data_IF_141389707200
#
_entry.id   IF_141389707200
#
_cell.length_a   1.000
_cell.length_b   1.000
_cell.length_c   1.000
_cell.angle_alpha   90.00
_cell.angle_beta   90.00
_cell.angle_gamma   90.00
#
_symmetry.space_group_name_H-M   'P 1'
#
loop_
_entity.id
_entity.type
_entity.pdbx_description
1 polymer ?
#
# COMPACT_ATOMS: atom_id res chain seq x y z
N UNK A 1 -4.06 -11.38 23.47
CA UNK A 1 -3.39 -12.58 23.60
C UNK A 1 -4.45 -13.73 24.07
N UNK A 2 -5.75 -13.45 23.40
CA UNK A 2 -6.52 -14.69 23.36
C UNK A 2 -6.35 -15.58 22.79
N UNK A 3 -6.10 -15.06 21.55
CA UNK A 3 -5.34 -16.72 20.44
C UNK A 3 -4.44 -16.38 20.08
N UNK A 4 -3.37 -16.07 21.00
CA UNK A 4 -1.82 -16.13 20.33
C UNK A 4 -1.36 -17.88 19.94
N UNK A 5 -1.45 -18.53 20.89
CA UNK A 5 -1.59 -19.62 20.97
C UNK A 5 -1.91 -20.74 19.27
N UNK A 6 -2.77 -20.11 18.88
CA UNK A 6 -3.24 -20.52 18.00
C UNK A 6 -3.08 -20.15 16.80
N UNK A 7 -2.96 -18.86 16.96
CA UNK A 7 -2.21 -17.97 15.77
C UNK A 7 -0.73 -18.16 16.00
N UNK A 8 0.13 -19.14 16.86
CA UNK A 8 1.79 -19.28 16.67
C UNK A 8 1.60 -20.74 16.01
N UNK A 9 0.54 -21.57 16.56
CA UNK A 9 -0.18 -23.15 15.93
C UNK A 9 0.12 -22.72 14.30
N UNK A 10 -1.06 -22.57 14.27
CA UNK A 10 -1.84 -22.17 12.65
C UNK A 10 -0.84 -21.16 11.70
N UNK A 11 0.35 -20.43 12.06
CA UNK A 11 0.33 -18.85 11.64
C UNK A 11 -0.59 -18.00 10.90
N UNK A 12 -1.54 -18.28 11.40
CA UNK A 12 -2.71 -16.97 10.96
C UNK A 12 -2.90 -16.11 12.09
N UNK A 13 -3.39 -14.44 11.56
CA UNK A 13 -3.56 -13.58 12.60
C UNK A 13 -5.10 -14.25 13.23
N UNK A 14 -5.09 -14.96 13.66
CA UNK A 14 -5.97 -15.62 15.02
C UNK A 14 -6.58 -14.36 15.73
N UNK A 15 -5.84 -13.63 16.31
CA UNK A 15 -6.33 -12.28 16.80
C UNK A 15 -7.80 -11.30 16.41
N UNK A 16 -7.69 -11.47 15.00
CA UNK A 16 -8.45 -10.71 14.39
C UNK A 16 -9.88 -11.60 14.81
N UNK A 17 -10.22 -12.59 15.22
CA UNK A 17 -11.40 -13.50 15.44
C UNK A 17 -12.33 -12.83 16.77
N UNK A 18 -11.20 -11.82 17.46
CA UNK A 18 -11.91 -10.96 18.18
C UNK A 18 -12.82 -9.47 17.70
N UNK A 19 -12.82 -9.22 16.57
CA UNK A 19 -13.39 -7.97 15.55
C UNK A 19 -14.61 -8.80 14.79
N UNK A 20 -13.88 -9.98 14.50
CA UNK A 20 -14.93 -10.87 13.21
C UNK A 20 -13.61 -11.73 12.20
N UNK A 21 -14.39 -12.42 11.20
CA UNK A 21 -14.23 -13.41 10.12
C UNK A 21 -13.30 -13.06 9.52
N UNK A 22 -12.01 -12.25 9.19
CA UNK A 22 -11.59 -12.44 7.70
C UNK A 22 -9.85 -13.14 7.90
N UNK A 23 -9.25 -13.43 6.64
CA UNK A 23 -8.63 -14.36 6.11
C UNK A 23 -6.97 -13.32 6.54
N UNK A 24 -7.19 -12.59 6.20
CA UNK A 24 -5.84 -11.14 6.95
C UNK A 24 -6.17 -9.65 7.34
N UNK A 25 -5.86 -9.07 7.79
CA UNK A 25 -5.49 -7.49 8.10
C UNK A 25 -6.15 -6.88 6.98
N UNK A 26 -5.69 -7.05 5.77
CA UNK A 26 -5.94 -6.50 4.73
C UNK A 26 -7.09 -5.83 4.71
N UNK A 27 -8.12 -7.27 4.45
CA UNK A 27 -9.51 -7.53 4.02
C UNK A 27 -10.25 -6.98 5.36
N UNK A 28 -10.00 -6.92 6.79
CA UNK A 28 -10.08 -6.81 7.60
C UNK A 28 -10.35 -4.65 7.97
N UNK A 29 -9.56 -4.39 7.45
CA UNK A 29 -9.18 -2.84 7.66
C UNK A 29 -10.16 -1.79 7.72
N UNK A 30 -10.89 -1.41 6.82
CA UNK A 30 -12.16 -0.79 6.52
C UNK A 30 -13.22 -1.52 7.10
N UNK A 31 -13.15 -2.45 7.69
CA UNK A 31 -14.62 -3.24 8.76
C UNK A 31 -14.25 -2.89 10.30
N UNK A 32 -12.65 -3.05 10.74
CA UNK A 32 -12.76 -2.88 12.01
C UNK A 32 -13.35 -1.45 12.80
N UNK A 33 -14.11 -2.25 13.96
CA UNK A 33 -14.13 -0.56 14.66
C UNK A 33 -13.28 0.73 14.65
N UNK A 34 -13.79 1.63 14.55
CA UNK A 34 -12.86 3.26 14.37
C UNK A 34 -11.71 3.31 14.76
N UNK A 35 -11.50 3.30 16.29
CA UNK A 35 -10.72 3.25 16.90
C UNK A 35 -9.83 2.37 17.15
N UNK A 36 -10.27 0.98 15.93
CA UNK A 36 -9.01 0.53 15.90
C UNK A 36 -8.24 0.45 14.92
N UNK A 37 -9.28 1.40 14.13
CA UNK A 37 -8.23 1.75 12.98
C UNK A 37 -7.48 2.25 12.65
N UNK A 38 -8.10 3.54 13.72
CA UNK A 38 -7.89 5.02 14.26
C UNK A 38 -6.08 4.34 14.87
N UNK A 39 -6.13 3.32 15.56
CA UNK A 39 -4.80 3.11 16.91
C UNK A 39 -4.03 2.10 15.21
N UNK A 40 -4.80 1.07 14.32
CA UNK A 40 -3.73 0.62 13.19
C UNK A 40 -3.03 1.87 12.23
N UNK A 41 -3.80 2.88 11.76
CA UNK A 41 -3.13 3.67 10.89
C UNK A 41 -2.12 4.70 11.63
N UNK A 42 -2.11 4.42 12.84
CA UNK A 42 -1.30 5.40 13.75
C UNK A 42 -0.37 5.02 14.03
N UNK A 43 0.10 3.42 13.92
CA UNK A 43 0.97 2.81 14.57
C UNK A 43 1.66 2.83 12.82
N UNK A 44 1.16 3.06 11.48
CA UNK A 44 1.64 2.54 10.47
C UNK A 44 2.18 3.54 9.92
N UNK A 45 1.48 4.22 10.39
CA UNK A 45 2.26 6.30 9.70
C UNK A 45 3.31 6.77 10.83
N UNK A 46 3.54 5.68 11.93
CA UNK A 46 4.79 6.07 12.67
C UNK A 46 6.16 5.70 12.31
N UNK A 47 6.03 4.32 12.02
CA UNK A 47 7.07 3.53 11.19
C UNK A 47 7.22 4.26 9.83
N UNK A 48 6.39 4.83 8.95
CA UNK A 48 6.64 4.87 7.43
C UNK A 48 6.79 6.47 7.16
N UNK A 49 5.99 6.92 8.03
CA UNK A 49 6.20 8.90 7.73
C UNK A 49 7.82 9.40 7.87
N UNK A 50 8.61 8.85 9.13
CA UNK A 50 10.08 8.91 9.11
C UNK A 50 10.84 8.82 7.81
N UNK A 51 10.51 7.72 7.42
CA UNK A 51 11.12 7.20 6.24
C UNK A 51 11.00 7.73 4.74
N UNK A 52 9.83 8.29 4.82
CA UNK A 52 9.41 8.96 3.37
C UNK A 52 10.15 9.95 3.17
N UNK A 53 10.84 10.57 3.83
CA UNK A 53 11.89 11.84 2.94
C UNK A 53 13.31 11.67 2.46
N UNK A 54 13.85 10.22 3.34
CA UNK A 54 14.85 9.75 2.66
C UNK A 54 14.21 8.96 1.57
N UNK A 55 13.24 7.89 1.16
CA UNK A 55 12.63 7.41 -0.13
C UNK A 55 12.00 8.43 -1.18
N UNK A 56 12.17 9.51 -0.83
CA UNK A 56 11.48 10.26 -1.32
C UNK A 56 12.74 10.70 -2.39
N UNK A 57 13.78 11.19 -1.81
CA UNK A 57 15.26 11.97 -2.26
C UNK A 57 15.84 10.52 -3.52
N UNK A 58 15.26 9.08 -3.04
CA UNK A 58 16.26 7.88 -3.31
C UNK A 58 15.33 7.93 -5.02
N UNK A 59 14.06 7.75 -4.79
CA UNK A 59 12.81 7.87 -6.10
C UNK A 59 12.67 9.09 -6.99
N UNK A 60 13.07 10.19 -6.48
CA UNK A 60 13.16 11.49 -7.29
C UNK A 60 14.27 12.07 -7.63
N UNK A 61 15.59 11.74 -7.17
CA UNK A 61 16.89 12.84 -7.14
C UNK A 61 17.77 12.05 -7.81
N UNK A 62 17.11 10.38 -8.67
CA UNK A 62 18.17 9.68 -9.09
C UNK A 62 18.50 10.65 -10.69
N UNK A 63 19.10 9.86 -11.92
CA UNK A 63 19.25 9.88 -12.89
C UNK A 63 17.97 9.61 -13.85
N UNK A 64 16.57 8.72 -13.44
CA UNK A 64 15.89 8.72 -14.00
C UNK A 64 14.32 9.61 -13.54
N UNK A 65 13.90 9.98 -14.40
CA UNK A 65 13.02 10.26 -14.62
C UNK A 65 11.71 9.98 -13.82
N UNK A 66 10.78 10.19 -13.09
CA UNK A 66 9.68 9.59 -12.23
C UNK A 66 8.78 10.38 -12.62
N UNK A 67 7.64 9.91 -13.64
CA UNK A 67 6.52 10.64 -13.99
C UNK A 67 5.19 9.98 -13.71
N UNK A 68 4.91 8.82 -13.51
CA UNK A 68 3.98 7.92 -13.01
C UNK A 68 4.61 6.62 -12.00
N UNK A 69 3.98 6.82 -10.88
CA UNK A 69 4.20 6.31 -9.63
C UNK A 69 2.69 5.43 -9.01
N UNK A 70 3.14 4.08 -9.10
CA UNK A 70 2.12 3.21 -9.04
C UNK A 70 2.19 2.71 -7.02
N UNK A 71 1.25 3.44 -6.59
CA UNK A 71 1.39 3.09 -5.09
C UNK A 71 0.36 2.05 -4.22
N UNK A 72 1.10 0.68 -4.15
CA UNK A 72 0.19 -0.47 -4.22
C UNK A 72 0.15 -0.54 -2.28
N UNK A 73 -1.33 -0.64 -1.99
CA UNK A 73 -2.05 -0.44 -0.54
C UNK A 73 -1.27 0.86 -0.24
N UNK A 74 -1.68 1.95 -1.10
CA UNK A 74 -1.37 3.54 -0.82
C UNK A 74 -2.49 4.22 0.42
N UNK A 75 -3.16 2.96 0.84
CA UNK A 75 -4.11 3.07 2.17
C UNK A 75 -4.71 4.73 2.19
N UNK A 76 -4.63 6.21 3.13
CA UNK A 76 -5.08 6.99 3.11
C UNK A 76 -4.35 8.17 2.09
N UNK A 77 -3.36 7.80 1.39
CA UNK A 77 -2.73 8.34 0.38
C UNK A 77 -1.86 9.51 1.12
N UNK A 78 -1.66 9.04 1.94
CA UNK A 78 -0.03 9.66 2.79
C UNK A 78 1.08 9.67 1.74
N UNK A 79 1.28 8.69 0.93
CA UNK A 79 2.81 8.58 0.62
C UNK A 79 2.10 8.95 -0.74
N UNK A 80 1.23 9.01 -1.17
CA UNK A 80 0.72 9.76 -2.42
C UNK A 80 1.32 11.28 -2.48
N UNK A 81 -0.21 11.63 -1.66
CA UNK A 81 0.23 12.97 -1.29
C UNK A 81 1.67 14.11 -1.20
N UNK A 82 2.47 12.95 -0.22
CA UNK A 82 3.78 13.35 -0.10
C UNK A 82 4.92 13.68 -1.37
N UNK A 83 4.21 12.35 -2.01
CA UNK A 83 5.24 12.86 -4.02
C UNK A 83 4.97 13.64 -4.87
N UNK A 84 3.55 13.75 -4.52
CA UNK A 84 2.87 14.52 -5.47
C UNK A 84 3.91 16.59 -5.17
N UNK A 85 3.73 16.59 -3.84
CA UNK A 85 4.05 17.33 -3.35
C UNK A 85 5.54 17.63 -3.39
N UNK A 86 6.18 16.59 -3.55
CA UNK A 86 7.67 16.87 -3.76
C UNK A 86 8.07 16.71 -4.92
N UNK A 87 7.27 16.04 -5.91
CA UNK A 87 7.78 16.32 -7.19
C UNK A 87 6.31 17.25 -8.23
N UNK A 88 6.38 18.19 -8.48
CA UNK A 88 5.46 18.35 -9.34
C UNK A 88 4.84 17.67 -10.82
N UNK A 89 5.57 16.81 -11.10
CA UNK A 89 5.30 16.65 -12.65
C UNK A 89 4.85 14.84 -12.49
N UNK A 90 4.95 14.60 -10.96
CA UNK A 90 4.26 12.78 -10.89
C UNK A 90 3.08 12.61 -11.05
N UNK A 91 2.55 11.88 -11.72
CA UNK A 91 1.29 11.01 -11.31
C UNK A 91 1.14 10.25 -10.39
N UNK A 92 0.18 10.05 -9.21
CA UNK A 92 -0.01 8.51 -8.29
C UNK A 92 -0.79 7.94 -8.44
N UNK A 93 -0.90 7.01 -8.76
CA UNK A 93 -2.23 6.13 -9.09
C UNK A 93 -1.89 5.51 -7.91
N UNK A 94 -3.17 5.24 -6.82
CA UNK A 94 -3.48 4.28 -5.52
C UNK A 94 -3.90 2.84 -5.71
N UNK A 95 -3.53 1.87 -5.81
CA UNK A 95 -4.09 0.43 -6.00
C UNK A 95 -4.46 -0.08 -5.22
N UNK A 96 -5.48 -0.14 -4.16
CA UNK A 96 -5.72 -0.54 -2.76
C UNK A 96 -7.64 -1.08 -3.05
N UNK A 97 -7.78 -1.74 -2.00
CA UNK A 97 -9.32 -1.86 -1.82
C UNK A 97 -10.08 -0.64 -1.81
N UNK A 98 -11.41 -1.20 -2.36
CA UNK A 98 -12.71 -0.06 -3.17
C UNK A 98 -12.49 1.03 -1.79
N UNK A 99 -13.15 0.20 -0.35
CA UNK A 99 -12.92 1.02 0.90
C UNK A 99 -12.00 1.95 1.12
N UNK A 100 -10.70 1.49 0.95
CA UNK A 100 -9.43 2.21 1.32
C UNK A 100 -9.46 3.73 -0.02
N UNK A 101 -10.16 3.22 -1.13
CA UNK A 101 -9.84 4.18 -2.10
C UNK A 101 -10.92 5.14 -1.86
N UNK A 102 -12.20 4.50 -1.51
CA UNK A 102 -13.04 6.09 -0.61
C UNK A 102 -12.41 6.91 0.24
N UNK A 103 -11.82 6.51 1.43
CA UNK A 103 -11.25 6.93 2.13
C UNK A 103 -10.34 8.31 1.59
N UNK A 104 -9.22 7.58 0.99
CA UNK A 104 -7.92 8.23 0.43
C UNK A 104 -8.07 9.28 -0.40
N UNK A 105 -9.89 9.28 -0.84
CA UNK A 105 -10.53 10.45 -2.18
C UNK A 105 -10.80 11.23 -0.91
N UNK A 106 -11.61 11.31 0.02
CA UNK A 106 -12.08 12.30 1.16
C UNK A 106 -10.69 12.68 1.62
N UNK A 107 -9.96 12.06 2.07
CA UNK A 107 -8.66 12.97 2.37
C UNK A 107 -7.36 13.68 1.70
N UNK A 108 -7.10 13.42 0.40
CA UNK A 108 -6.73 13.82 -0.57
C UNK A 108 -7.33 14.61 -1.55
N UNK A 109 -8.15 14.99 -1.65
CA UNK A 109 -9.64 15.96 -2.35
C UNK A 109 -9.20 17.26 -2.10
N UNK A 110 -8.76 18.39 -1.32
CA UNK A 110 -8.14 19.51 -0.99
C UNK A 110 -7.02 19.58 -0.76
N UNK A 111 -5.88 18.49 -1.32
CA UNK A 111 -4.53 18.63 -0.94
C UNK A 111 -4.16 19.72 -2.24
N UNK A 112 -2.93 20.44 -2.40
CA UNK A 112 -2.20 20.86 -3.46
C UNK A 112 -1.52 19.14 -3.92
N UNK A 113 -1.67 19.52 -5.60
CA UNK A 113 -1.25 17.97 -6.22
C UNK A 113 -2.51 16.90 -6.06
N UNK A 114 -3.88 16.93 -5.97
CA UNK A 114 -5.14 16.46 -5.63
C UNK A 114 -5.38 15.74 -7.07
N UNK A 115 -5.52 16.51 -8.25
CA UNK A 115 -5.43 16.46 -9.55
C UNK A 115 -4.45 15.34 -10.03
N UNK A 116 -3.45 15.25 -9.43
CA UNK A 116 -2.29 14.45 -10.03
C UNK A 116 -2.70 12.62 -9.22
N UNK A 117 -3.39 12.72 -8.33
CA UNK A 117 -3.94 11.28 -7.45
C UNK A 117 -4.95 10.47 -7.86
N UNK A 118 -4.40 9.78 -8.42
CA UNK A 118 -5.57 8.60 -9.10
C UNK A 118 -5.71 7.60 -8.23
N UNK A 119 -6.65 7.08 -9.05
CA UNK A 119 -7.29 5.07 -7.56
C UNK A 119 -7.41 4.29 -8.72
N UNK A 120 -6.83 3.20 -8.62
CA UNK A 120 -7.09 1.99 -8.78
C UNK A 120 -8.14 1.17 -7.97
N UNK A 121 -9.52 0.63 -7.80
CA UNK A 121 -9.63 0.18 -6.69
C UNK A 121 -9.55 -1.40 -7.11
N UNK A 122 -9.28 -2.22 -6.31
CA UNK A 122 -9.39 -3.87 -6.56
C UNK A 122 -9.14 -4.54 -4.97
N UNK A 123 -9.22 -5.62 -5.24
CA UNK A 123 -8.77 -6.64 -4.44
C UNK A 123 -7.90 -7.16 -4.33
N UNK A 124 -6.22 -7.07 -4.31
CA UNK A 124 -5.14 -7.85 -4.65
C UNK A 124 -4.81 -9.56 -3.95
N UNK A 125 -5.43 -9.95 -3.54
CA UNK A 125 -5.79 -11.24 -2.86
C UNK A 125 -6.68 -12.18 -3.96
N UNK A 126 -7.73 -11.40 -5.26
CA UNK A 126 -7.80 -12.21 -5.93
C UNK A 126 -6.95 -11.78 -7.06
N UNK A 127 -6.69 -12.85 -7.51
CA UNK A 127 -5.11 -13.38 -8.29
C UNK A 127 -5.77 -12.87 -9.98
N UNK A 128 -6.56 -12.78 -9.73
CA UNK A 128 -7.15 -12.50 -11.55
C UNK A 128 -7.21 -10.96 -12.12
N UNK A 129 -6.84 -10.31 -11.05
CA UNK A 129 -6.05 -8.89 -10.53
C UNK A 129 -5.36 -8.65 -11.77
N UNK A 130 -5.27 -7.86 -12.55
CA UNK A 130 -3.67 -7.31 -13.37
C UNK A 130 -3.57 -5.92 -12.64
N UNK A 131 -1.97 -5.73 -12.33
CA UNK A 131 -1.81 -4.45 -12.71
C UNK A 131 -2.02 -4.04 -13.80
N UNK A 132 -2.05 -2.53 -13.60
CA UNK A 132 -2.88 -1.24 -14.38
C UNK A 132 -1.66 -1.32 -15.81
N UNK A 133 -2.01 -0.81 -16.61
CA UNK A 133 -0.91 -0.42 -17.80
C UNK A 133 -1.07 0.41 -18.58
N UNK A 134 -0.12 1.43 -19.32
CA UNK A 134 0.73 0.68 -19.76
C UNK A 134 1.51 0.97 -18.18
N UNK A 135 3.13 0.83 -18.09
CA UNK A 135 3.87 0.24 -17.12
C UNK A 135 4.42 1.93 -16.25
N UNK A 136 4.27 1.70 -15.20
CA UNK A 136 4.57 3.01 -14.56
C UNK A 136 6.44 2.86 -14.21
N UNK A 137 6.76 4.14 -14.14
CA UNK A 137 8.77 4.13 -13.69
C UNK A 137 9.08 3.73 -12.45
N UNK A 138 7.85 3.65 -11.50
CA UNK A 138 8.25 3.22 -9.83
C UNK A 138 6.77 2.50 -9.72
N UNK A 139 6.96 1.04 -8.97
CA UNK A 139 5.99 0.78 -8.27
C UNK A 139 6.76 0.62 -6.81
N UNK A 140 6.11 0.71 -5.82
CA UNK A 140 5.98 1.32 -4.65
C UNK A 140 4.66 0.22 -3.29
N UNK A 141 5.77 -0.36 -2.79
CA UNK A 141 4.99 -1.14 -1.52
C UNK A 141 5.47 -0.65 -0.58
N UNK A 142 4.56 -0.55 0.38
CA UNK A 142 5.68 -0.20 1.99
C UNK A 142 4.69 -0.33 3.44
N UNK A 143 4.97 -1.15 4.28
CA UNK A 143 3.99 -1.54 4.91
C UNK A 143 2.97 -2.56 4.73
N UNK A 144 2.74 -3.26 4.00
CA UNK A 144 1.99 -3.72 2.99
C UNK A 144 2.03 -5.33 2.79
N UNK A 145 3.17 -5.48 2.46
CA UNK A 145 3.58 -6.94 2.02
C UNK A 145 3.24 -8.08 3.38
N UNK A 146 3.98 -7.16 4.63
CA UNK A 146 3.33 -8.23 5.60
C UNK A 146 1.98 -8.56 6.49
N UNK A 147 1.03 -8.09 5.57
CA UNK A 147 -0.43 -8.31 5.94
C UNK A 147 -0.93 -9.55 5.36
N UNK A 148 0.03 -10.29 4.54
CA UNK A 148 0.00 -11.50 3.56
C UNK A 148 0.64 -12.77 3.67
N UNK A 149 0.60 -13.88 3.15
CA UNK A 149 1.38 -15.14 3.51
C UNK A 149 2.50 -15.24 2.33
N UNK A 150 3.78 -15.82 2.45
CA UNK A 150 3.89 -16.17 1.42
C UNK A 150 3.93 -16.17 0.12
N UNK A 151 3.00 -17.27 -0.40
CA UNK A 151 1.94 -17.49 -1.38
C UNK A 151 1.54 -16.54 -1.94
N UNK A 152 1.13 -14.93 -1.30
CA UNK A 152 -0.15 -14.03 -1.61
C UNK A 152 1.33 -12.95 -1.68
N UNK A 153 2.05 -13.00 -0.86
CA UNK A 153 3.19 -11.83 -1.73
C UNK A 153 3.97 -12.38 -2.60
N UNK A 154 3.99 -14.06 -2.91
CA UNK A 154 4.68 -14.31 -4.38
C UNK A 154 3.48 -14.10 -5.70
N UNK A 155 2.39 -14.01 -5.26
CA UNK A 155 1.34 -13.60 -6.46
C UNK A 155 1.33 -12.18 -6.67
N UNK A 156 1.71 -11.72 -5.60
CA UNK A 156 1.62 -10.28 -6.06
C UNK A 156 2.60 -9.73 -6.52
N UNK A 157 3.92 -10.27 -6.06
CA UNK A 157 5.00 -9.27 -6.57
C UNK A 157 6.02 -9.91 -8.08
N UNK A 158 4.50 -11.48 -8.67
CA UNK A 158 4.98 -12.07 -9.45
C UNK A 158 4.12 -11.19 -10.88
N UNK A 159 3.22 -10.59 -10.14
CA UNK A 159 1.73 -10.03 -11.02
C UNK A 159 2.16 -8.25 -11.07
N UNK A 160 2.90 -7.99 -10.34
CA UNK A 160 3.70 -7.06 -10.51
C UNK A 160 4.80 -6.49 -11.45
N UNK A 161 5.44 -7.58 -11.68
CA UNK A 161 6.47 -7.85 -12.49
C UNK A 161 6.61 -8.19 -13.73
N UNK A 162 5.19 -8.44 -14.07
CA UNK A 162 4.64 -9.03 -15.32
C UNK A 162 4.38 -7.31 -15.75
N UNK A 163 3.81 -6.13 -15.21
CA UNK A 163 3.35 -5.34 -15.85
C UNK A 163 4.35 -3.77 -15.89
N UNK A 164 5.86 -4.19 -15.56
CA UNK A 164 6.80 -3.88 -15.62
C UNK A 164 7.40 -3.99 -16.39
N UNK A 165 7.79 -2.74 -17.19
CA UNK A 165 9.42 -2.85 -18.38
C UNK A 165 11.11 -2.44 -17.75
N UNK A 166 12.21 -2.39 -18.69
CA UNK A 166 13.10 -2.77 -18.17
C UNK A 166 13.41 -1.61 -17.95
N UNK A 167 12.62 0.03 -17.73
CA UNK A 167 12.58 1.23 -16.93
C UNK A 167 11.98 1.50 -16.24
N UNK A 168 11.04 0.61 -15.24
CA UNK A 168 10.11 -0.01 -14.11
C UNK A 168 11.34 -0.20 -13.10
N UNK A 169 11.04 0.53 -12.25
CA UNK A 169 11.88 -0.23 -10.48
C UNK A 169 10.69 -0.20 -9.96
N UNK A 170 10.68 -1.61 -8.91
CA UNK A 170 9.83 -1.94 -7.35
C UNK A 170 10.89 -1.91 -6.25
N UNK A 171 10.20 -0.41 -5.79
CA UNK A 171 10.60 -0.55 -3.86
C UNK A 171 9.79 -1.41 -3.23
N UNK A 172 10.43 -1.65 -2.25
CA UNK A 172 9.62 -2.45 -1.30
C UNK A 172 10.46 -2.03 0.00
N UNK A 173 9.78 -1.10 1.09
CA UNK A 173 9.66 -0.60 2.26
C UNK A 173 9.07 -1.53 3.16
N UNK A 174 9.66 -2.16 3.92
CA UNK A 174 9.18 -3.35 5.24
C UNK A 174 9.83 -3.03 6.52
N UNK A 175 9.57 -3.66 7.43
CA UNK A 175 10.25 -4.34 8.50
C UNK A 175 10.65 -5.70 8.26
N UNK A 176 11.82 -5.43 8.42
CA UNK A 176 12.43 -6.89 7.99
C UNK A 176 13.49 -6.94 9.36
N UNK A 177 13.22 -8.24 10.20
CA UNK A 177 14.49 -8.86 11.31
C UNK A 177 15.36 -9.84 11.01
#
# INVERSE_FOLDING_TARGET
LFNLEEALLEGKPSGLKSFGEWPTIYEALSSLPEHVQKSWCGFDHFYSDESFEAALKIIFDGTKKVNRLLDVGGNTGRWATKCVQYNPSVEVTIMDLPQQVAMMREQTKNIDGADRIHAYPCNLLDKSVKFPTPAFDVIWMSQFLDCFSEEEVTSICKRAAESMDENSRLYIMETFW
#
